data_IF_865071259910
#
_entry.id   IF_865071259910
#
_cell.length_a   1.000
_cell.length_b   1.000
_cell.length_c   1.000
_cell.angle_alpha   90.00
_cell.angle_beta   90.00
_cell.angle_gamma   90.00
#
_symmetry.space_group_name_H-M   'P 1'
#
loop_
_entity.id
_entity.type
_entity.pdbx_description
1 polymer ?
#
# COMPACT_ATOMS: atom_id res chain seq x y z
N UNK A 1 -1.59 26.12 3.13
CA UNK A 1 -3.65 25.85 2.39
C UNK A 1 -3.96 24.82 3.43
N UNK A 2 -5.15 25.02 3.49
CA UNK A 2 -5.96 23.86 4.01
C UNK A 2 -5.96 23.16 2.51
N UNK A 3 -5.62 21.78 3.46
CA UNK A 3 -6.26 20.76 1.87
C UNK A 3 -7.42 20.71 1.77
N UNK A 4 -7.76 20.66 0.37
CA UNK A 4 -9.59 20.76 -0.07
C UNK A 4 -10.00 19.67 0.46
N UNK A 5 -10.34 19.35 1.31
CA UNK A 5 -10.76 18.03 2.40
C UNK A 5 -11.53 16.88 1.29
N UNK A 6 -12.17 17.62 -0.02
CA UNK A 6 -12.55 17.16 -0.83
C UNK A 6 -11.67 16.14 -1.96
N UNK A 7 -10.30 16.95 -2.19
CA UNK A 7 -9.56 16.13 -2.97
C UNK A 7 -8.51 15.53 -2.01
N UNK A 8 -8.46 15.96 -0.86
CA UNK A 8 -7.76 14.58 -0.07
C UNK A 8 -8.25 12.84 0.03
N UNK A 9 -9.62 13.36 0.29
CA UNK A 9 -10.58 12.49 0.24
C UNK A 9 -10.54 11.23 -1.06
N UNK A 10 -10.28 12.14 -2.53
CA UNK A 10 -10.21 11.75 -3.73
C UNK A 10 -8.89 11.02 -4.08
N UNK A 11 -7.73 11.29 -3.46
CA UNK A 11 -7.18 11.09 -3.26
C UNK A 11 -6.53 9.84 -2.25
N UNK A 12 -7.31 9.76 -1.32
CA UNK A 12 -6.62 8.89 -0.17
C UNK A 12 -7.60 7.59 -0.44
N UNK A 13 -9.18 7.76 -1.46
CA UNK A 13 -10.16 6.33 -2.05
C UNK A 13 -8.77 5.91 -3.51
N UNK A 14 -8.32 7.30 -4.18
CA UNK A 14 -7.35 6.26 -5.15
C UNK A 14 -6.03 5.48 -4.78
N UNK A 15 -5.81 5.76 -3.49
CA UNK A 15 -4.78 5.18 -3.35
C UNK A 15 -5.00 3.64 -2.36
N UNK A 16 -6.18 3.69 -1.85
CA UNK A 16 -7.17 2.74 -1.04
C UNK A 16 -7.42 1.78 -2.36
N UNK A 17 -7.80 2.15 -3.22
CA UNK A 17 -8.09 1.43 -4.47
C UNK A 17 -7.10 0.62 -5.03
N UNK A 18 -6.08 1.14 -4.82
CA UNK A 18 -4.95 0.57 -5.80
C UNK A 18 -4.26 -0.31 -4.78
N UNK A 19 -4.11 -0.31 -3.69
CA UNK A 19 -4.14 -1.46 -2.25
C UNK A 19 -5.11 -2.42 -2.48
N UNK A 20 -6.35 -2.26 -2.53
CA UNK A 20 -7.21 -2.74 -2.40
C UNK A 20 -7.59 -4.19 -3.56
N UNK A 21 -7.24 -3.74 -4.58
CA UNK A 21 -7.79 -4.31 -5.85
C UNK A 21 -6.73 -4.61 -6.27
N UNK A 22 -5.44 -4.14 -6.67
CA UNK A 22 -3.70 -4.56 -7.27
C UNK A 22 -3.61 -6.26 -7.15
N UNK A 23 -3.85 -7.11 -8.13
CA UNK A 23 -3.66 -8.45 -8.34
C UNK A 23 -2.45 -8.82 -7.74
N UNK A 24 -2.83 -10.11 -7.13
CA UNK A 24 -1.98 -10.79 -6.40
C UNK A 24 -0.66 -11.29 -6.94
N UNK A 25 -0.52 -11.61 -8.31
CA UNK A 25 0.54 -12.08 -8.99
C UNK A 25 1.16 -10.60 -9.85
N UNK A 26 0.89 -9.34 -9.02
CA UNK A 26 1.65 -7.90 -9.46
C UNK A 26 2.39 -7.35 -8.56
N UNK A 27 1.83 -8.67 -6.87
CA UNK A 27 2.53 -7.76 -5.68
C UNK A 27 3.84 -8.64 -5.47
N UNK A 28 4.71 -8.06 -5.02
CA UNK A 28 6.72 -8.19 -4.50
C UNK A 28 6.51 -9.15 -3.57
N UNK A 29 6.71 -10.57 -4.15
CA UNK A 29 6.73 -11.51 -2.98
C UNK A 29 7.45 -11.24 -1.88
N UNK A 30 7.32 -11.04 -0.47
CA UNK A 30 7.21 -11.10 0.93
C UNK A 30 8.32 -12.29 1.16
N UNK A 31 9.82 -11.70 1.37
CA UNK A 31 10.91 -12.69 2.29
C UNK A 31 11.06 -12.32 3.93
N UNK A 32 12.07 -13.28 4.49
CA UNK A 32 12.51 -12.32 5.64
C UNK A 32 13.40 -11.94 5.35
N UNK A 33 14.16 -11.81 4.05
CA UNK A 33 15.74 -10.86 4.40
C UNK A 33 14.83 -9.55 3.70
N UNK A 34 14.15 -9.16 3.26
CA UNK A 34 13.20 -8.04 2.41
C UNK A 34 14.02 -7.49 2.02
N UNK A 35 14.71 -8.50 0.69
CA UNK A 35 16.40 -7.73 -0.41
C UNK A 35 15.33 -7.13 -1.17
N UNK A 36 14.38 -7.19 -2.15
CA UNK A 36 13.67 -6.80 -2.79
C UNK A 36 12.35 -5.45 -2.67
N UNK A 37 12.62 -5.44 -1.41
CA UNK A 37 11.65 -4.03 -0.75
C UNK A 37 12.23 -3.16 -1.36
N UNK A 38 11.38 -1.77 -1.54
CA UNK A 38 11.76 -0.71 -2.19
C UNK A 38 12.38 0.05 -0.50
N UNK A 39 13.62 0.98 0.02
CA UNK A 39 14.08 1.28 0.69
C UNK A 39 13.78 2.81 1.33
N UNK A 40 12.31 3.07 0.92
CA UNK A 40 11.63 4.46 0.70
C UNK A 40 10.88 4.64 1.80
N UNK A 41 10.87 5.76 2.00
CA UNK A 41 9.35 6.13 2.77
C UNK A 41 8.14 5.97 2.18
N UNK A 42 6.99 5.69 2.88
CA UNK A 42 5.62 5.66 1.73
C UNK A 42 4.79 4.69 2.35
N UNK A 43 3.73 4.02 1.57
CA UNK A 43 2.46 3.70 2.43
C UNK A 43 2.63 1.67 1.71
N UNK A 44 2.36 1.18 2.73
CA UNK A 44 2.28 -0.13 1.83
C UNK A 44 1.78 -1.32 2.46
N UNK A 45 1.37 -2.46 1.78
CA UNK A 45 0.21 -3.27 2.07
C UNK A 45 0.65 -4.97 2.08
N UNK A 46 0.34 -5.79 3.01
CA UNK A 46 0.74 -7.06 2.82
C UNK A 46 -0.65 -7.62 2.56
N UNK A 47 -0.70 -8.94 1.37
CA UNK A 47 -1.72 -9.40 1.07
C UNK A 47 -1.30 -10.72 0.92
N UNK A 48 -2.21 -11.86 1.21
CA UNK A 48 -2.31 -13.00 1.72
C UNK A 48 -2.87 -13.31 0.22
N UNK A 49 -1.67 -14.66 -1.00
CA UNK A 49 -3.21 -14.80 -1.72
C UNK A 49 -4.43 -15.61 -1.62
N UNK A 50 -4.82 -16.04 -0.44
CA UNK A 50 -5.92 -16.79 -0.83
C UNK A 50 -6.58 -15.90 0.97
N UNK A 51 -5.95 -14.58 1.59
CA UNK A 51 -6.73 -13.95 2.71
C UNK A 51 -6.62 -12.53 2.80
N UNK A 52 -6.35 -12.38 1.02
CA UNK A 52 -7.02 -10.92 0.97
C UNK A 52 -6.11 -9.45 1.54
N UNK A 53 -6.11 -8.88 2.11
CA UNK A 53 -5.44 -7.56 2.30
C UNK A 53 -5.29 -7.80 3.26
N UNK A 54 -3.96 -8.57 4.26
CA UNK A 54 -4.00 -8.82 5.62
C UNK A 54 -3.72 -7.27 6.59
N UNK A 55 -2.78 -6.34 6.23
CA UNK A 55 -2.38 -5.11 6.89
C UNK A 55 -1.88 -4.07 5.69
N UNK A 56 -2.45 -2.86 6.48
CA UNK A 56 -1.48 -1.46 5.99
C UNK A 56 -0.55 -0.80 6.71
N UNK A 57 0.31 -0.28 6.02
CA UNK A 57 1.28 0.20 6.95
C UNK A 57 1.62 1.60 6.23
N UNK A 58 2.16 2.21 7.32
CA UNK A 58 3.21 3.48 6.67
C UNK A 58 4.62 3.19 7.31
N UNK A 59 5.54 3.83 6.46
CA UNK A 59 6.64 4.39 7.33
C UNK A 59 6.89 5.82 6.42
N UNK A 60 7.66 6.31 7.70
CA UNK A 60 8.14 7.74 7.54
C UNK A 60 9.76 7.74 8.38
N UNK A 61 10.84 7.56 6.86
CA UNK A 61 12.14 7.89 7.65
C UNK A 61 12.41 9.60 7.28
#
# INVERSE_FOLDING_TARGET
MPANDSELQAQAQNILDAIAFIPFEQCQPLSRDFGHLPALPGIYAIRHKNGGLLYVGKTKS
#
